data_IF_138663898444
#
_entry.id   IF_138663898444
#
_cell.length_a   1.000
_cell.length_b   1.000
_cell.length_c   1.000
_cell.angle_alpha   90.00
_cell.angle_beta   90.00
_cell.angle_gamma   90.00
#
_symmetry.space_group_name_H-M   'P 1'
#
loop_
_entity.id
_entity.type
_entity.pdbx_description
1 polymer ?
#
# COMPACT_ATOMS: atom_id res chain seq x y z
N UNK A 1 -18.03 -2.52 -15.73
CA UNK A 1 -16.87 -2.36 -15.66
C UNK A 1 -15.36 -2.92 -14.58
N UNK A 2 -14.44 -3.27 -15.48
CA UNK A 2 -13.29 -4.07 -14.84
C UNK A 2 -12.22 -2.96 -14.04
N UNK A 3 -12.06 -3.50 -12.93
CA UNK A 3 -11.09 -2.36 -11.88
C UNK A 3 -10.53 -3.17 -11.18
N UNK A 4 -8.97 -3.17 -10.72
CA UNK A 4 -9.15 -3.67 -9.46
C UNK A 4 -7.64 -2.79 -8.79
N UNK A 5 -8.07 -2.89 -6.81
CA UNK A 5 -7.50 -1.48 -6.30
C UNK A 5 -6.44 -2.06 -4.95
N UNK A 6 -6.45 -3.04 -4.69
CA UNK A 6 -6.09 -4.14 -4.24
C UNK A 6 -4.70 -5.02 -4.36
N UNK A 7 -3.53 -4.07 -5.18
CA UNK A 7 -2.35 -4.53 -5.53
C UNK A 7 -1.07 -4.47 -4.91
N UNK A 8 -0.04 -5.06 -5.06
CA UNK A 8 1.07 -5.03 -4.40
C UNK A 8 2.29 -5.00 -5.30
N UNK A 9 3.06 -4.21 -5.40
CA UNK A 9 4.29 -4.55 -6.30
C UNK A 9 5.52 -4.70 -5.26
N UNK A 10 7.16 -4.74 -5.77
CA UNK A 10 8.51 -4.64 -5.61
C UNK A 10 8.46 -3.55 -4.19
N UNK A 11 7.72 -2.47 -4.07
CA UNK A 11 7.78 -1.72 -2.85
C UNK A 11 7.12 -2.70 -1.60
N UNK A 12 6.98 -3.47 -1.29
CA UNK A 12 6.58 -3.92 -0.75
C UNK A 12 6.86 -5.70 -1.03
N UNK A 13 5.71 -6.77 -0.64
CA UNK A 13 6.02 -7.74 -0.94
C UNK A 13 5.55 -8.32 -2.17
N UNK A 14 5.56 -7.69 -3.18
CA UNK A 14 5.43 -8.09 -4.61
C UNK A 14 6.15 -8.49 -5.59
N UNK A 15 6.23 -9.46 -6.48
CA UNK A 15 7.83 -9.89 -7.02
C UNK A 15 7.62 -8.89 -8.34
N UNK A 16 6.95 -7.61 -8.56
CA UNK A 16 7.19 -7.02 -9.78
C UNK A 16 7.08 -5.75 -9.74
N UNK A 17 7.88 -4.72 -10.51
CA UNK A 17 7.15 -3.25 -10.62
C UNK A 17 6.33 -2.61 -10.61
N UNK A 18 5.92 -1.86 -10.12
CA UNK A 18 4.76 -0.75 -10.03
C UNK A 18 4.49 -0.49 -11.47
N UNK A 19 5.26 -0.23 -12.54
CA UNK A 19 5.41 0.13 -13.73
C UNK A 19 5.08 -1.67 -14.43
N UNK A 20 5.20 -2.64 -14.24
CA UNK A 20 4.88 -3.43 -15.01
C UNK A 20 3.44 -4.38 -14.44
N UNK A 21 2.94 -3.95 -13.22
CA UNK A 21 1.97 -4.46 -12.93
C UNK A 21 0.59 -3.24 -13.04
N UNK A 22 0.81 -2.33 -13.87
CA UNK A 22 0.22 -1.45 -14.94
C UNK A 22 0.09 -1.35 -15.94
N UNK A 23 1.03 -2.21 -16.71
CA UNK A 23 1.60 -1.84 -17.75
C UNK A 23 0.54 -3.48 -18.49
N UNK A 24 0.80 -4.58 -17.00
CA UNK A 24 -0.32 -5.78 -17.04
C UNK A 24 -1.23 -5.53 -17.16
N UNK A 25 -2.20 -4.42 -16.30
CA UNK A 25 -3.25 -4.36 -16.01
C UNK A 25 -3.97 -3.61 -17.37
N UNK A 26 -3.28 -2.79 -17.80
CA UNK A 26 -3.94 -1.88 -19.15
C UNK A 26 -3.86 -2.79 -20.19
N UNK A 27 -3.06 -4.02 -20.46
CA UNK A 27 -3.43 -5.10 -21.36
C UNK A 27 -4.35 -5.79 -20.86
N UNK A 28 -4.86 -6.14 -20.31
CA UNK A 28 -5.76 -7.25 -19.60
C UNK A 28 -7.07 -6.14 -19.60
N UNK A 29 -7.44 -4.63 -20.11
CA UNK A 29 -8.67 -4.30 -20.45
C UNK A 29 -9.22 -4.03 -19.00
N UNK A 30 -8.75 -2.96 -17.86
CA UNK A 30 -8.86 -2.90 -16.69
C UNK A 30 -9.06 -1.34 -17.06
N UNK A 31 -10.01 -0.96 -16.50
CA UNK A 31 -10.62 0.42 -16.48
C UNK A 31 -9.73 1.38 -15.54
N UNK A 32 -9.76 0.93 -14.04
CA UNK A 32 -9.00 1.09 -12.77
C UNK A 32 -8.04 -0.03 -12.47
N UNK A 33 -6.88 0.87 -12.03
CA UNK A 33 -5.80 0.12 -11.43
C UNK A 33 -5.18 0.80 -9.86
N UNK A 34 -5.43 0.58 -9.14
CA UNK A 34 -5.12 1.01 -8.18
C UNK A 34 -3.67 0.29 -7.51
N UNK A 35 -2.64 1.09 -6.91
CA UNK A 35 -0.88 0.65 -6.27
C UNK A 35 -1.70 0.68 -4.51
N UNK A 36 -1.43 -0.39 -4.21
CA UNK A 36 -1.68 -0.35 -2.48
C UNK A 36 -0.76 -1.23 -1.78
N UNK A 37 0.42 -0.99 -2.17
CA UNK A 37 1.23 -1.55 -1.03
C UNK A 37 1.43 -1.39 0.37
N UNK A 38 1.93 -2.46 1.10
CA UNK A 38 1.79 -2.45 2.42
C UNK A 38 2.50 -1.39 3.21
N UNK A 39 2.20 -0.83 4.24
CA UNK A 39 2.96 0.22 4.41
C UNK A 39 2.13 -0.07 6.87
N UNK A 40 3.50 -0.38 6.83
CA UNK A 40 3.40 -0.62 8.76
C UNK A 40 4.49 0.19 9.67
N UNK A 41 3.56 0.64 10.01
CA UNK A 41 4.66 1.95 11.32
C UNK A 41 4.38 1.09 12.46
N UNK A 42 5.26 0.19 12.67
CA UNK A 42 5.34 -0.66 14.47
C UNK A 42 5.35 0.52 15.36
N UNK A 43 4.15 0.36 16.48
CA UNK A 43 4.28 1.09 17.83
C UNK A 43 5.40 1.00 18.72
N UNK A 44 6.26 -0.10 18.02
CA UNK A 44 7.02 -0.89 19.33
C UNK A 44 6.28 -1.55 20.37
N UNK A 45 6.43 -1.90 21.94
CA UNK A 45 5.82 -2.54 22.61
C UNK A 45 5.68 -4.33 22.29
N UNK A 46 6.57 -4.88 21.59
CA UNK A 46 6.93 -6.13 21.34
C UNK A 46 6.44 -6.53 20.28
N UNK A 47 6.00 -5.38 19.20
CA UNK A 47 5.83 -5.69 17.75
C UNK A 47 7.09 -5.10 16.98
N UNK A 48 7.66 -6.34 16.27
CA UNK A 48 8.90 -6.38 15.44
C UNK A 48 8.78 -5.65 14.21
N UNK A 49 9.95 -5.26 13.44
CA UNK A 49 10.06 -5.00 12.44
C UNK A 49 9.34 -5.72 11.46
N UNK A 50 8.68 -5.29 10.49
CA UNK A 50 8.31 -6.02 9.73
C UNK A 50 9.30 -6.02 7.75
N UNK A 51 9.70 -7.35 7.87
CA UNK A 51 10.41 -7.41 6.16
C UNK A 51 9.69 -7.19 4.82
N UNK A 52 8.19 -8.01 4.89
CA UNK A 52 7.18 -8.04 3.88
C UNK A 52 6.76 -6.03 3.67
N UNK A 53 6.66 -5.37 4.25
CA UNK A 53 6.11 -3.94 3.97
C UNK A 53 7.04 -2.72 4.05
N UNK A 54 6.71 -1.80 2.98
CA UNK A 54 7.46 -0.61 2.82
C UNK A 54 7.88 -0.10 4.18
N UNK A 55 9.18 0.35 4.50
CA UNK A 55 9.72 1.34 5.34
C UNK A 55 8.98 2.61 5.22
N UNK A 56 9.03 3.59 6.16
CA UNK A 56 8.65 4.93 6.66
C UNK A 56 9.58 5.67 5.70
N UNK A 57 10.71 5.71 5.48
CA UNK A 57 11.91 6.52 5.08
C UNK A 57 11.23 6.10 3.29
N UNK A 58 10.50 5.00 3.05
CA UNK A 58 10.30 5.01 1.54
C UNK A 58 8.98 5.57 0.79
N UNK A 59 8.33 5.99 1.91
CA UNK A 59 7.16 6.59 1.51
C UNK A 59 6.88 7.36 0.57
N UNK A 60 7.57 8.61 0.80
CA UNK A 60 8.27 9.84 -0.21
C UNK A 60 8.22 9.01 -1.74
N UNK A 61 9.10 8.45 -1.68
CA UNK A 61 9.61 7.71 -3.08
C UNK A 61 8.42 6.52 -3.86
N UNK A 62 7.71 6.07 -2.74
CA UNK A 62 6.50 5.42 -3.47
C UNK A 62 5.50 6.77 -3.68
N UNK A 63 5.32 7.64 -3.25
CA UNK A 63 3.86 8.26 -3.81
C UNK A 63 4.97 9.13 -4.78
N UNK A 64 6.07 9.43 -4.83
CA UNK A 64 6.33 10.34 -6.28
C UNK A 64 6.35 9.36 -7.10
N UNK A 65 6.97 8.27 -7.28
CA UNK A 65 7.00 7.03 -8.33
C UNK A 65 5.78 6.83 -8.62
N UNK A 66 4.81 6.54 -8.02
CA UNK A 66 3.37 6.50 -8.47
C UNK A 66 2.73 7.49 -9.05
N UNK A 67 3.07 8.43 -8.40
CA UNK A 67 2.18 9.83 -8.81
C UNK A 67 2.86 10.06 -10.06
N UNK A 68 4.29 9.58 -11.01
CA UNK A 68 4.72 9.69 -12.19
C UNK A 68 3.91 8.87 -13.15
N UNK A 69 3.92 7.85 -12.91
CA UNK A 69 3.14 6.74 -13.66
C UNK A 69 2.03 6.94 -13.71
N UNK A 70 0.84 7.45 -12.45
CA UNK A 70 0.00 8.26 -13.21
C UNK A 70 -0.40 9.31 -14.15
N UNK A 71 0.93 10.22 -14.04
CA UNK A 71 0.93 11.20 -15.95
C UNK A 71 1.31 10.01 -16.27
N UNK A 72 1.81 9.00 -16.64
CA UNK A 72 2.42 8.81 -18.11
C UNK A 72 1.07 7.41 -18.41
N UNK A 73 0.55 7.26 -17.36
CA UNK A 73 -0.49 5.98 -18.40
C UNK A 73 -1.63 6.43 -17.90
N UNK A 74 -2.30 7.29 -17.20
CA UNK A 74 -3.71 8.11 -17.15
C UNK A 74 -4.06 8.18 -18.76
N UNK A 75 -5.41 8.10 -18.97
CA UNK A 75 -6.09 8.48 -20.77
C UNK A 75 -7.52 8.45 -20.42
N UNK A 76 -8.38 8.92 -20.63
CA UNK A 76 -10.04 8.84 -20.79
C UNK A 76 -10.22 7.10 -20.99
N UNK A 77 -9.55 6.43 -20.48
CA UNK A 77 -10.28 5.19 -20.88
C UNK A 77 -9.16 4.12 -19.81
N UNK A 78 -8.38 4.57 -18.91
CA UNK A 78 -7.48 3.71 -18.21
C UNK A 78 -7.03 4.58 -17.22
N UNK A 79 -6.95 4.55 -15.82
CA UNK A 79 -6.43 5.29 -14.60
C UNK A 79 -5.70 4.49 -13.53
N UNK A 80 -4.58 5.23 -13.44
CA UNK A 80 -3.99 4.59 -11.99
C UNK A 80 -4.02 5.35 -10.97
N UNK A 81 -4.30 4.81 -9.65
CA UNK A 81 -4.99 5.05 -8.54
C UNK A 81 -3.55 5.14 -8.01
N UNK A 82 -3.17 6.08 -7.02
CA UNK A 82 -2.17 5.85 -5.95
C UNK A 82 -2.96 5.49 -4.56
N UNK A 83 -2.74 4.14 -4.05
CA UNK A 83 -3.24 3.49 -3.01
C UNK A 83 -2.14 3.43 -2.11
N UNK A 84 -2.60 3.03 -0.74
CA UNK A 84 -2.02 2.37 0.17
C UNK A 84 -2.78 0.98 1.17
N UNK A 85 -2.15 -0.17 1.95
CA UNK A 85 -2.40 -0.51 2.45
C UNK A 85 -1.98 -0.34 3.64
N UNK A 86 -2.29 0.15 4.69
CA UNK A 86 -1.91 0.31 6.16
C UNK A 86 -2.48 -0.42 6.80
N UNK A 87 -1.28 -0.86 7.89
CA UNK A 87 -2.12 -2.01 9.12
C UNK A 87 -2.07 -0.20 10.49
N UNK A 88 -3.56 -0.56 10.76
CA UNK A 88 -3.82 0.64 12.11
C UNK A 88 -3.45 -0.55 13.25
N UNK A 89 -2.79 0.53 14.55
CA UNK A 89 -2.77 -0.72 15.87
C UNK A 89 -3.15 0.49 16.80
N UNK A 90 -4.15 0.27 17.47
CA UNK A 90 -4.47 1.08 18.61
C UNK A 90 -3.69 1.86 19.03
N UNK A 91 -2.33 1.79 19.08
CA UNK A 91 -1.32 2.65 20.00
C UNK A 91 -0.70 4.20 19.16
N UNK A 92 -1.07 3.34 17.94
CA UNK A 92 -0.32 4.54 16.78
C UNK A 92 -1.70 4.84 15.79
N UNK A 93 -2.72 4.76 15.37
CA UNK A 93 -3.65 4.79 14.58
C UNK A 93 -3.42 6.09 14.55
N UNK A 94 -3.86 6.99 15.12
CA UNK A 94 -4.24 8.52 15.03
C UNK A 94 -2.68 9.72 14.19
N UNK A 95 -1.64 8.68 14.92
CA UNK A 95 -0.45 9.32 14.35
C UNK A 95 -0.16 8.72 12.78
N UNK A 96 -0.68 7.30 12.56
CA UNK A 96 -0.48 7.31 11.26
C UNK A 96 -0.97 7.98 10.36
N UNK A 97 -2.66 8.31 10.51
CA UNK A 97 -3.33 8.93 9.98
C UNK A 97 -3.11 9.84 9.79
N UNK A 98 -2.40 11.01 10.39
CA UNK A 98 -2.02 12.15 10.19
C UNK A 98 -0.91 12.02 9.29
N UNK A 99 0.13 11.19 9.33
CA UNK A 99 1.36 10.97 8.25
C UNK A 99 0.55 10.73 6.70
N UNK A 100 -0.55 10.02 6.41
CA UNK A 100 -1.07 9.23 5.30
C UNK A 100 -1.83 10.84 4.71
N UNK A 101 -2.35 11.63 5.57
CA UNK A 101 -3.01 12.73 5.31
C UNK A 101 -1.83 13.76 4.58
N UNK A 102 -0.77 13.54 5.11
CA UNK A 102 0.32 14.51 4.42
C UNK A 102 0.43 14.72 2.86
N UNK A 103 0.01 13.34 2.16
CA UNK A 103 0.15 12.85 0.70
C UNK A 103 -1.08 12.59 -0.05
N UNK A 104 -1.20 13.23 -1.34
CA UNK A 104 -2.23 13.04 -2.13
C UNK A 104 -2.77 11.06 -2.84
N UNK A 105 -2.95 10.14 -1.80
CA UNK A 105 -3.36 9.59 -1.60
C UNK A 105 -4.80 9.36 -2.21
N UNK A 106 -5.16 8.71 -3.22
CA UNK A 106 -6.73 8.36 -3.85
C UNK A 106 -7.30 7.48 -2.80
N UNK A 107 -7.08 6.90 -2.03
CA UNK A 107 -7.66 6.07 -1.84
C UNK A 107 -6.44 5.14 -0.05
N UNK A 108 -7.38 4.77 0.61
CA UNK A 108 -6.77 3.98 1.91
C UNK A 108 -7.13 2.46 1.81
N UNK A 109 -6.21 1.25 1.77
CA UNK A 109 -7.05 0.44 2.51
C UNK A 109 -6.37 -0.46 4.09
N UNK A 110 -7.49 0.04 4.91
CA UNK A 110 -7.02 -0.57 6.26
C UNK A 110 -6.78 -2.22 6.53
N UNK A 111 -5.87 -2.13 7.04
CA UNK A 111 -5.77 -3.46 7.69
C UNK A 111 -5.30 -4.50 8.79
N UNK A 112 -5.39 -4.84 9.46
CA UNK A 112 -4.99 -5.45 10.69
C UNK A 112 -4.56 -7.07 10.35
N UNK A 113 -2.84 -6.76 10.29
CA UNK A 113 -2.11 -8.41 10.29
C UNK A 113 -1.22 -8.48 11.54
N UNK A 114 -1.55 -7.97 12.41
CA UNK A 114 -1.04 -7.88 13.60
C UNK A 114 -2.07 -7.76 14.57
N UNK A 115 -2.16 -8.97 16.02
CA UNK A 115 -2.84 -8.62 16.77
C UNK A 115 -2.35 -9.28 17.96
N UNK A 116 -2.65 -8.48 19.01
CA UNK A 116 -1.84 -9.00 20.93
C UNK A 116 -2.85 -9.27 21.47
N UNK A 117 -2.70 -10.53 22.23
CA UNK A 117 -3.63 -11.37 23.07
C UNK A 117 -2.75 -11.25 24.42
N UNK A 118 -3.02 -10.58 25.22
CA UNK A 118 -2.04 -10.56 26.26
C UNK A 118 -0.30 -10.08 26.33
N UNK A 119 0.50 -10.80 26.35
CA UNK A 119 1.84 -10.59 26.04
C UNK A 119 2.37 -11.62 24.74
N UNK A 120 0.85 -12.53 24.06
CA UNK A 120 1.57 -12.85 22.68
C UNK A 120 1.42 -11.86 21.81
N UNK A 121 2.37 -11.91 20.94
CA UNK A 121 2.03 -11.29 19.38
C UNK A 121 1.18 -12.61 18.26
N UNK A 122 0.37 -11.92 17.73
CA UNK A 122 0.22 -12.79 16.33
C UNK A 122 -0.13 -12.01 15.56
N UNK A 123 0.83 -12.87 14.34
CA UNK A 123 0.70 -11.87 12.81
C UNK A 123 -0.06 -13.23 11.67
N UNK A 124 -1.51 -12.65 11.03
CA UNK A 124 -2.06 -13.56 10.39
C UNK A 124 -1.10 -13.20 9.04
N UNK A 125 -1.40 -14.38 8.15
CA UNK A 125 -0.73 -14.14 7.05
C UNK A 125 -2.03 -14.81 5.76
N UNK A 126 -2.39 -14.19 5.02
CA UNK A 126 -3.57 -14.14 4.29
C UNK A 126 -2.67 -14.98 3.11
N UNK A 127 -3.28 -15.97 2.73
CA UNK A 127 -3.16 -17.25 1.81
C UNK A 127 -3.11 -16.46 0.22
#
# INVERSE_FOLDING_TARGET
MRVSYHNHTNFSDGNHSAEEMIQAAQAAGLKEFGVSDHFVVSPGNGYGESTWTMQRDFLPKYVEKIGQLKKKYNTDHFKVRLGIEVDFFEDNADEVALLLREYPFDYWIGAIHYWKKSRELFVMYFL
#
